data_IF_136095923423
#
_entry.id   IF_136095923423
#
_cell.length_a   1.000
_cell.length_b   1.000
_cell.length_c   1.000
_cell.angle_alpha   90.00
_cell.angle_beta   90.00
_cell.angle_gamma   90.00
#
_symmetry.space_group_name_H-M   'P 1'
#
loop_
_entity.id
_entity.type
_entity.pdbx_description
1 polymer ?
#
# COMPACT_ATOMS: atom_id res chain seq x y z
N UNK A 1 -22.27 16.94 -50.64
CA UNK A 1 -21.31 15.70 -49.73
C UNK A 1 -22.05 15.89 -48.20
N UNK A 2 -21.92 14.76 -47.23
CA UNK A 2 -22.41 15.04 -45.87
C UNK A 2 -21.11 15.87 -45.09
N UNK A 3 -21.46 16.67 -44.21
CA UNK A 3 -20.55 17.32 -43.54
C UNK A 3 -20.09 16.19 -42.42
N UNK A 4 -19.08 16.47 -41.91
CA UNK A 4 -18.12 15.10 -40.89
C UNK A 4 -18.29 16.00 -39.33
N UNK A 5 -19.15 15.80 -38.58
CA UNK A 5 -19.42 16.36 -37.30
C UNK A 5 -18.42 15.04 -36.50
N UNK A 6 -18.33 15.75 -35.35
CA UNK A 6 -17.52 15.50 -34.17
C UNK A 6 -17.83 15.54 -32.79
N UNK A 7 -18.96 15.90 -32.93
CA UNK A 7 -19.74 16.38 -31.65
C UNK A 7 -20.06 15.06 -31.03
N UNK A 8 -20.19 13.57 -31.69
CA UNK A 8 -20.08 12.52 -30.67
C UNK A 8 -19.20 11.75 -29.82
N UNK A 9 -18.00 12.12 -30.95
CA UNK A 9 -16.92 11.63 -30.58
C UNK A 9 -15.83 12.19 -29.38
N UNK A 10 -16.34 13.81 -29.47
CA UNK A 10 -16.34 14.29 -28.64
C UNK A 10 -16.60 14.44 -27.24
N UNK A 11 -18.03 14.07 -27.52
CA UNK A 11 -19.17 13.76 -26.06
C UNK A 11 -18.43 12.23 -25.74
N UNK A 12 -18.19 11.91 -26.11
CA UNK A 12 -18.16 10.16 -25.57
C UNK A 12 -16.33 10.12 -24.95
N UNK A 13 -15.64 10.83 -25.48
CA UNK A 13 -14.33 11.25 -24.83
C UNK A 13 -14.48 12.28 -23.77
N UNK A 14 -14.58 12.92 -23.37
CA UNK A 14 -15.48 13.80 -22.11
C UNK A 14 -16.72 13.33 -21.17
N UNK A 15 -17.58 12.73 -21.78
CA UNK A 15 -17.97 10.95 -20.77
C UNK A 15 -16.82 10.40 -19.99
N UNK A 16 -16.15 9.60 -20.63
CA UNK A 16 -14.97 8.99 -20.21
C UNK A 16 -14.11 9.59 -19.08
N UNK A 17 -13.61 10.95 -19.12
CA UNK A 17 -13.47 11.09 -18.40
C UNK A 17 -14.42 11.53 -17.42
N UNK A 18 -15.51 12.22 -17.28
CA UNK A 18 -16.68 12.36 -16.06
C UNK A 18 -16.88 11.11 -15.20
N UNK A 19 -16.79 10.36 -15.73
CA UNK A 19 -17.11 8.89 -15.17
C UNK A 19 -16.38 8.31 -14.03
N UNK A 20 -15.06 8.96 -14.47
CA UNK A 20 -13.86 8.90 -13.51
C UNK A 20 -13.86 9.90 -12.50
N UNK A 21 -14.57 11.13 -12.62
CA UNK A 21 -15.00 12.16 -11.73
C UNK A 21 -16.25 11.72 -11.10
N UNK A 22 -16.47 11.02 -10.79
CA UNK A 22 -18.04 10.25 -10.00
C UNK A 22 -17.85 10.13 -8.58
N UNK A 23 -18.77 10.85 -8.31
CA UNK A 23 -18.49 11.34 -6.53
C UNK A 23 -18.16 12.62 -6.16
N UNK A 24 -17.22 13.05 -7.13
CA UNK A 24 -16.62 14.51 -7.07
C UNK A 24 -17.77 15.55 -6.58
N UNK A 25 -17.25 16.34 -5.53
CA UNK A 25 -18.10 17.78 -5.50
C UNK A 25 -17.97 18.66 -6.58
N UNK A 26 -19.17 19.07 -6.03
CA UNK A 26 -19.93 20.36 -6.64
C UNK A 26 -19.81 20.11 -8.10
N UNK A 27 -19.25 20.77 -8.99
CA UNK A 27 -19.34 20.68 -10.94
C UNK A 27 -17.73 19.97 -10.88
N UNK A 28 -16.99 19.45 -10.55
CA UNK A 28 -15.66 18.94 -10.60
C UNK A 28 -16.48 17.58 -11.18
N UNK A 29 -17.47 17.00 -10.42
CA UNK A 29 -18.57 15.92 -11.54
C UNK A 29 -19.49 15.95 -12.32
N UNK A 30 -18.97 17.01 -12.50
CA UNK A 30 -20.23 17.33 -14.10
C UNK A 30 -19.51 18.65 -15.18
N UNK A 31 -18.92 19.31 -14.69
CA UNK A 31 -18.63 19.87 -15.77
C UNK A 31 -16.92 19.62 -16.52
N UNK A 32 -16.82 19.09 -17.49
CA UNK A 32 -15.76 18.81 -18.37
C UNK A 32 -14.45 19.32 -17.50
N UNK A 33 -14.60 20.76 -17.86
CA UNK A 33 -13.32 21.63 -17.95
C UNK A 33 -12.80 21.23 -16.25
N UNK A 34 -13.70 21.69 -15.30
CA UNK A 34 -13.46 21.00 -13.91
C UNK A 34 -12.96 19.90 -13.72
N UNK A 35 -13.84 18.86 -13.96
CA UNK A 35 -13.74 17.55 -13.53
C UNK A 35 -12.60 17.03 -14.12
N UNK A 36 -11.66 17.34 -15.49
CA UNK A 36 -10.76 17.04 -15.89
C UNK A 36 -9.30 17.57 -15.51
N UNK A 37 -9.16 18.42 -14.95
CA UNK A 37 -8.21 18.88 -13.80
C UNK A 37 -8.30 18.06 -12.72
N UNK A 38 -9.00 17.91 -11.87
CA UNK A 38 -9.18 17.17 -10.75
C UNK A 38 -8.79 15.60 -11.24
N UNK A 39 -9.40 14.81 -11.78
CA UNK A 39 -9.24 13.04 -12.64
C UNK A 39 -7.54 13.69 -12.77
N UNK A 40 -7.18 14.56 -13.65
CA UNK A 40 -5.58 14.49 -13.90
C UNK A 40 -5.12 14.25 -12.66
N UNK A 41 -4.86 15.17 -11.68
CA UNK A 41 -4.66 15.37 -10.30
C UNK A 41 -4.91 14.04 -9.11
N UNK A 42 -6.04 13.59 -9.60
CA UNK A 42 -6.16 12.21 -8.80
C UNK A 42 -5.67 11.01 -9.47
N UNK A 43 -5.16 11.10 -10.88
CA UNK A 43 -3.91 10.16 -11.53
C UNK A 43 -2.70 9.93 -10.89
N UNK A 44 -2.56 11.69 -10.79
CA UNK A 44 -0.92 11.91 -10.12
C UNK A 44 -1.28 11.37 -8.97
N UNK A 45 -1.79 11.93 -7.80
CA UNK A 45 -1.92 11.35 -6.25
C UNK A 45 -1.84 9.71 -6.55
N UNK A 46 -2.61 9.21 -7.43
CA UNK A 46 -2.72 7.73 -7.41
C UNK A 46 -1.42 7.09 -7.54
N UNK A 47 -0.54 7.74 -8.65
CA UNK A 47 1.14 7.30 -8.95
C UNK A 47 1.54 7.29 -7.76
N UNK A 48 1.72 8.31 -7.16
CA UNK A 48 3.00 8.70 -6.06
C UNK A 48 2.05 7.59 -4.51
N UNK A 49 0.89 7.56 -4.67
CA UNK A 49 0.40 7.04 -3.34
C UNK A 49 0.54 5.39 -3.43
N UNK A 50 0.42 4.71 -4.66
CA UNK A 50 0.76 3.73 -4.37
C UNK A 50 2.21 2.92 -4.76
N UNK A 51 3.20 3.91 -4.68
CA UNK A 51 4.88 3.95 -3.63
C UNK A 51 4.19 4.04 -2.84
N UNK A 52 3.66 5.11 -2.15
CA UNK A 52 3.78 5.66 -0.91
C UNK A 52 3.07 4.34 -0.03
N UNK A 53 2.16 3.95 -0.42
CA UNK A 53 1.17 2.70 0.39
C UNK A 53 2.31 1.34 0.49
N UNK A 54 3.47 1.27 -0.41
CA UNK A 54 4.34 0.48 0.15
C UNK A 54 5.03 0.59 1.53
N UNK A 55 5.61 1.74 0.95
CA UNK A 55 6.51 2.08 2.64
C UNK A 55 5.80 2.53 3.64
N UNK A 56 4.34 2.67 3.08
CA UNK A 56 3.19 2.73 4.83
C UNK A 56 3.43 1.59 5.54
N UNK A 57 2.90 0.45 4.11
CA UNK A 57 3.08 -0.97 5.15
C UNK A 57 3.93 -1.49 5.55
N UNK A 58 4.91 -1.53 4.48
CA UNK A 58 6.72 -1.74 5.41
C UNK A 58 6.62 -1.40 6.52
N UNK A 59 6.68 0.11 7.30
CA UNK A 59 6.39 0.96 8.27
C UNK A 59 6.02 -0.32 9.41
N UNK A 60 4.48 -0.08 9.28
CA UNK A 60 3.46 -0.96 9.85
C UNK A 60 4.15 -2.30 10.28
N UNK A 61 4.54 -2.76 9.44
CA UNK A 61 4.91 -4.38 9.71
C UNK A 61 6.03 -4.65 10.27
N UNK A 62 6.90 -3.20 10.49
CA UNK A 62 8.53 -3.28 11.32
C UNK A 62 7.70 -2.97 12.95
N UNK A 63 6.99 -1.56 12.75
CA UNK A 63 6.46 -1.31 13.99
C UNK A 63 5.69 -2.28 14.81
N UNK A 64 4.99 -3.49 14.44
CA UNK A 64 4.08 -4.48 14.72
C UNK A 64 4.98 -5.28 14.99
N UNK A 65 6.07 -5.89 14.20
CA UNK A 65 7.13 -6.70 14.70
C UNK A 65 7.95 -6.22 15.49
N UNK A 66 8.07 -5.05 15.93
CA UNK A 66 8.82 -4.69 17.06
C UNK A 66 8.59 -4.78 18.48
N UNK A 67 7.19 -4.07 18.23
CA UNK A 67 6.19 -4.18 19.74
C UNK A 67 6.32 -5.87 19.87
N UNK A 68 5.90 -6.82 19.39
CA UNK A 68 5.93 -8.07 19.70
C UNK A 68 7.23 -8.83 19.76
N UNK A 69 8.75 -8.79 19.59
CA UNK A 69 9.77 -8.72 19.97
C UNK A 69 10.25 -8.25 21.15
N UNK A 70 9.79 -7.32 21.34
CA UNK A 70 10.12 -6.70 22.73
C UNK A 70 9.17 -6.92 23.86
N UNK A 71 8.14 -7.73 23.92
CA UNK A 71 7.53 -8.96 24.62
C UNK A 71 8.93 -9.87 24.83
N UNK A 72 9.46 -10.22 24.00
CA UNK A 72 10.13 -11.37 24.58
C UNK A 72 12.11 -11.23 24.34
N UNK A 73 11.93 -9.31 24.60
CA UNK A 73 13.11 -9.33 24.95
C UNK A 73 14.05 -8.59 23.95
N UNK A 74 13.74 -8.93 23.06
CA UNK A 74 14.68 -8.42 21.75
C UNK A 74 14.03 -7.29 21.09
N UNK A 75 14.92 -6.69 20.67
CA UNK A 75 14.79 -5.09 19.82
C UNK A 75 14.41 -5.99 18.26
N UNK A 76 13.81 -4.99 17.22
CA UNK A 76 13.46 -5.53 16.20
C UNK A 76 14.83 -5.50 15.21
N UNK A 77 16.05 -4.95 15.62
CA UNK A 77 16.95 -5.52 14.66
C UNK A 77 17.75 -6.53 15.21
N UNK A 78 17.58 -6.75 16.50
CA UNK A 78 18.44 -8.35 16.95
C UNK A 78 17.14 -9.27 16.37
N UNK A 79 16.43 -9.15 16.11
CA UNK A 79 15.33 -9.95 15.74
C UNK A 79 16.10 -10.27 14.31
N UNK A 80 15.71 -9.27 13.52
CA UNK A 80 15.87 -9.20 12.25
C UNK A 80 17.44 -9.98 11.72
N UNK A 81 18.35 -9.71 12.98
CA UNK A 81 19.58 -10.32 12.56
C UNK A 81 19.81 -11.79 12.74
N UNK A 82 18.63 -12.03 13.78
CA UNK A 82 18.68 -13.62 14.21
C UNK A 82 18.29 -14.06 13.29
N UNK A 83 16.97 -13.70 12.55
CA UNK A 83 16.09 -14.01 11.36
C UNK A 83 17.08 -14.70 10.30
N UNK A 84 18.12 -13.74 9.90
CA UNK A 84 19.22 -13.67 8.75
C UNK A 84 20.00 -14.49 8.73
N UNK A 85 20.44 -14.69 10.23
CA UNK A 85 21.79 -15.49 10.58
C UNK A 85 21.04 -17.16 10.51
N UNK A 86 19.91 -17.17 10.87
CA UNK A 86 19.29 -18.55 10.93
C UNK A 86 18.61 -19.12 9.23
N UNK A 87 18.99 -18.32 8.29
CA UNK A 87 18.34 -18.61 7.06
C UNK A 87 16.82 -18.57 6.94
N UNK A 88 16.32 -18.17 7.84
CA UNK A 88 14.68 -17.97 7.39
C UNK A 88 14.39 -16.69 6.27
N UNK A 89 13.66 -17.56 5.63
CA UNK A 89 13.20 -16.46 4.41
C UNK A 89 11.69 -16.59 4.56
N UNK A 90 11.24 -15.29 5.75
CA UNK A 90 9.92 -15.24 5.73
C UNK A 90 9.87 -13.45 5.09
N UNK A 91 8.73 -13.29 4.46
CA UNK A 91 8.96 -11.54 4.72
C UNK A 91 7.99 -10.62 5.34
N UNK A 92 8.36 -9.18 5.89
CA UNK A 92 8.19 -8.43 7.11
C UNK A 92 6.58 -8.43 7.29
N UNK A 93 5.66 -8.76 6.39
CA UNK A 93 4.20 -9.10 5.76
C UNK A 93 3.51 -10.27 6.39
N UNK A 94 4.01 -11.15 6.41
CA UNK A 94 4.23 -12.73 7.06
C UNK A 94 4.50 -12.43 8.73
N UNK A 95 5.33 -12.05 9.04
CA UNK A 95 5.79 -11.84 10.20
C UNK A 95 4.82 -11.36 11.18
N UNK A 96 4.71 -10.29 10.69
CA UNK A 96 3.12 -9.11 11.19
C UNK A 96 2.44 -9.46 11.33
N UNK A 97 1.98 -10.65 10.16
CA UNK A 97 0.28 -10.95 10.63
C UNK A 97 0.48 -12.03 11.20
N UNK A 98 1.68 -12.59 11.74
CA UNK A 98 1.87 -13.87 12.70
C UNK A 98 2.15 -13.37 13.99
N UNK A 99 2.53 -12.25 13.98
CA UNK A 99 2.72 -11.69 15.28
C UNK A 99 1.20 -11.16 16.28
N UNK A 100 0.26 -11.27 15.34
CA UNK A 100 -1.00 -10.52 15.96
C UNK A 100 -1.62 -11.48 15.79
N UNK A 101 -2.30 -12.64 15.07
CA UNK A 101 -2.78 -13.44 14.96
C UNK A 101 -2.36 -14.66 15.56
N UNK A 102 -1.56 -15.10 14.84
CA UNK A 102 -0.60 -16.64 15.70
C UNK A 102 0.67 -16.32 16.83
N UNK A 103 0.46 -15.67 17.81
CA UNK A 103 1.70 -15.54 18.93
C UNK A 103 1.93 -16.63 18.99
N UNK A 104 1.95 -17.47 19.13
CA UNK A 104 2.39 -19.16 19.31
C UNK A 104 3.87 -19.47 18.29
N UNK A 105 3.45 -18.96 17.15
CA UNK A 105 4.34 -19.17 16.14
C UNK A 105 5.06 -18.26 15.54
N UNK A 106 4.84 -17.09 15.95
CA UNK A 106 5.80 -16.17 16.48
C UNK A 106 6.78 -16.05 17.37
N UNK A 107 6.52 -16.45 18.87
CA UNK A 107 7.23 -16.94 19.31
C UNK A 107 8.33 -18.03 18.88
N UNK A 108 7.59 -19.32 18.34
CA UNK A 108 8.99 -19.82 18.03
C UNK A 108 9.69 -19.77 16.67
N UNK A 109 9.64 -18.52 15.84
CA UNK A 109 10.32 -17.09 15.57
C UNK A 109 11.13 -17.10 16.14
N UNK A 110 10.98 -16.12 17.28
CA UNK A 110 11.84 -15.48 18.34
C UNK A 110 12.82 -16.16 18.79
N UNK A 111 12.45 -17.25 19.53
CA UNK A 111 13.10 -18.47 19.81
C UNK A 111 14.26 -19.19 18.73
N UNK A 112 14.03 -19.39 17.24
CA UNK A 112 15.02 -19.81 16.82
C UNK A 112 16.23 -18.17 16.01
N UNK A 113 15.45 -17.23 16.06
CA UNK A 113 16.30 -16.05 15.82
C UNK A 113 17.13 -15.67 17.05
N UNK A 114 16.72 -16.10 18.12
CA UNK A 114 17.79 -16.10 19.64
C UNK A 114 18.77 -17.22 19.36
N UNK A 115 18.27 -18.16 19.22
CA UNK A 115 19.32 -19.48 19.00
C UNK A 115 20.05 -19.11 18.23
N UNK A 116 20.03 -18.37 17.05
CA UNK A 116 21.01 -17.81 15.83
C UNK A 116 22.24 -16.92 16.14
N UNK A 117 21.75 -15.99 17.09
CA UNK A 117 22.72 -15.26 17.82
C UNK A 117 23.29 -15.49 18.88
N UNK A 118 23.10 -16.65 19.28
CA UNK A 118 24.59 -17.21 20.50
C UNK A 118 25.32 -17.65 19.40
#
# INVERSE_FOLDING_TARGET
MSRVKRGVTAHARHKKVLKLAKGYRGRAKAAFRVGIEKVEKGLQYAYRDRRNKKRTFRGLWIQRINAATREHGLTYSQFMNGILKAGIEVDRKVMADLAVREPAAFKALVEQAQAALK
#
